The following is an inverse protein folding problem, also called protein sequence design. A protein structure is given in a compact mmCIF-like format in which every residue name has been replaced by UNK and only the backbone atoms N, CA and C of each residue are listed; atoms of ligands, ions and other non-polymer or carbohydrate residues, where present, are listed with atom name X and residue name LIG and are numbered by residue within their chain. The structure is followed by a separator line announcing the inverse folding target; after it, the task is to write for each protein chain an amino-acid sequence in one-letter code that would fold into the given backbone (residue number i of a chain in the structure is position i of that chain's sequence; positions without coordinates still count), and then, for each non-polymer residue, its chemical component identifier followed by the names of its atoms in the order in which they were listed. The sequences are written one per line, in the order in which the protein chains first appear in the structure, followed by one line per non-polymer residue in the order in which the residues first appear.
data_IF_620501206315
#
_entry.id   IF_620501206315
#
_cell.length_a   1.000
_cell.length_b   1.000
_cell.length_c   1.000
_cell.angle_alpha   90.00
_cell.angle_beta   90.00
_cell.angle_gamma   90.00
#
_symmetry.space_group_name_H-M   'P 1'
#
loop_
_entity.id
_entity.type
_entity.pdbx_description
1 polymer ?
#
# COMPACT_ATOMS: atom_id res chain seq x y z
N UNK A 1 -17.95 12.31 -35.78
CA UNK A 1 -18.53 11.53 -35.21
C UNK A 1 -17.26 11.39 -34.15
N UNK A 2 -16.95 12.59 -33.14
CA UNK A 2 -15.89 11.87 -32.13
C UNK A 2 -16.27 11.38 -30.98
N UNK A 3 -15.42 10.15 -31.06
CA UNK A 3 -15.10 9.34 -30.57
C UNK A 3 -14.50 9.82 -29.02
N UNK A 4 -15.54 9.78 -27.75
CA UNK A 4 -14.99 10.66 -26.46
C UNK A 4 -14.15 9.64 -25.87
N UNK A 5 -13.13 10.66 -25.46
CA UNK A 5 -12.35 10.21 -24.24
C UNK A 5 -12.18 9.25 -23.10
N UNK A 6 -13.24 9.49 -22.77
CA UNK A 6 -13.79 8.39 -21.71
C UNK A 6 -13.82 7.43 -21.94
N UNK A 7 -13.60 6.60 -22.91
CA UNK A 7 -13.45 4.60 -22.61
C UNK A 7 -12.16 4.39 -22.80
N UNK A 8 -10.64 5.70 -22.65
CA UNK A 8 -9.73 5.02 -22.66
C UNK A 8 -9.13 4.87 -21.71
N UNK A 9 -9.34 5.95 -20.97
CA UNK A 9 -9.19 5.86 -19.16
C UNK A 9 -9.26 4.92 -18.43
N UNK A 10 -10.51 3.70 -18.41
CA UNK A 10 -10.89 2.97 -17.94
C UNK A 10 -9.68 2.02 -18.28
N UNK A 11 -8.69 1.96 -18.92
CA UNK A 11 -7.84 0.97 -19.49
C UNK A 11 -6.51 0.63 -18.90
N UNK A 12 -6.18 1.88 -17.90
CA UNK A 12 -5.06 1.61 -16.48
C UNK A 12 -4.73 0.87 -15.72
N UNK A 13 -5.82 -0.29 -15.87
CA UNK A 13 -5.56 -1.58 -14.74
C UNK A 13 -4.33 -1.92 -15.92
N UNK A 14 -3.24 -2.33 -15.37
CA UNK A 14 -2.36 -3.09 -15.98
C UNK A 14 -2.56 -4.49 -15.98
N UNK A 15 -2.55 -5.14 -16.60
CA UNK A 15 -2.81 -6.71 -16.73
C UNK A 15 -2.12 -7.14 -16.48
N UNK A 16 -1.99 -8.29 -15.31
CA UNK A 16 -0.92 -8.77 -15.08
C UNK A 16 0.20 -9.85 -16.04
N UNK A 17 0.98 -9.55 -16.16
CA UNK A 17 1.93 -9.31 -17.01
C UNK A 17 2.41 -11.42 -16.54
N UNK A 18 2.65 -11.22 -15.43
CA UNK A 18 3.53 -12.76 -15.08
C UNK A 18 2.09 -13.16 -13.87
N UNK A 19 2.40 -14.74 -13.91
CA UNK A 19 1.60 -15.16 -12.98
C UNK A 19 1.95 -15.18 -11.40
N UNK A 20 3.24 -14.47 -11.39
CA UNK A 20 3.46 -14.10 -10.18
C UNK A 20 2.50 -12.49 -9.33
N UNK A 21 2.97 -11.58 -10.10
CA UNK A 21 1.74 -10.48 -10.22
C UNK A 21 0.38 -10.80 -9.78
N UNK A 22 -0.16 -11.63 -10.91
CA UNK A 22 -1.53 -11.88 -10.58
C UNK A 22 -1.73 -12.55 -9.18
N UNK A 23 -1.01 -13.43 -9.23
CA UNK A 23 -1.50 -14.17 -7.34
C UNK A 23 -1.28 -13.29 -6.66
N UNK A 24 -0.11 -12.56 -6.46
CA UNK A 24 -0.10 -10.98 -5.47
C UNK A 24 -0.69 -10.34 -5.60
N UNK A 25 -1.50 -9.96 -6.51
CA UNK A 25 -2.52 -8.86 -7.09
C UNK A 25 -3.95 -9.03 -6.51
N UNK A 26 -3.92 -10.17 -7.07
CA UNK A 26 -5.23 -10.87 -6.49
C UNK A 26 -5.38 -11.27 -4.66
N UNK A 27 -4.65 -11.78 -4.32
CA UNK A 27 -4.09 -12.14 -2.91
C UNK A 27 -4.43 -10.94 -1.69
N UNK A 28 -3.52 -9.57 -2.27
CA UNK A 28 -3.70 -8.51 -1.60
C UNK A 28 -5.37 -7.72 -1.88
N UNK A 29 -6.06 -8.01 -3.14
CA UNK A 29 -7.34 -7.41 -3.46
C UNK A 29 -8.40 -8.22 -2.62
N UNK A 30 -8.09 -9.72 -2.27
CA UNK A 30 -8.80 -10.53 -2.00
C UNK A 30 -9.01 -9.97 0.04
N UNK A 31 -7.55 -9.52 0.29
CA UNK A 31 -7.41 -9.05 1.39
C UNK A 31 -7.87 -7.83 1.83
N UNK A 32 -8.23 -6.74 0.81
CA UNK A 32 -8.39 -5.46 0.84
C UNK A 32 -9.75 -5.53 1.39
N UNK A 33 -10.21 -6.21 0.04
CA UNK A 33 -11.86 -6.60 0.50
C UNK A 33 -12.24 -7.11 1.15
N UNK A 34 -11.96 -8.32 1.57
CA UNK A 34 -12.78 -9.17 3.12
C UNK A 34 -12.27 -8.25 4.57
N UNK A 35 -11.04 -7.58 4.25
CA UNK A 35 -11.26 -6.68 5.27
C UNK A 35 -11.21 -5.17 5.57
N UNK A 36 -12.52 -4.51 4.36
CA UNK A 36 -13.00 -3.40 4.06
C UNK A 36 -14.59 -3.63 4.86
N UNK A 37 -14.97 -5.25 4.20
CA UNK A 37 -16.37 -5.71 5.00
C UNK A 37 -16.33 -5.75 6.04
N UNK A 38 -15.23 -6.69 6.53
CA UNK A 38 -15.34 -5.99 7.99
C UNK A 38 -14.92 -5.06 9.06
N UNK A 39 -14.11 -4.36 8.77
CA UNK A 39 -14.54 -2.95 8.90
C UNK A 39 -15.66 -2.48 8.95
N UNK A 40 -15.83 -2.17 7.73
CA UNK A 40 -17.24 -1.72 7.74
C UNK A 40 -18.89 -2.18 8.88
N UNK A 41 -19.04 -3.77 9.00
CA UNK A 41 -19.63 -4.38 9.34
C UNK A 41 -19.46 -3.88 10.60
N UNK A 42 -17.85 -4.17 11.44
CA UNK A 42 -17.94 -3.66 12.95
C UNK A 42 -18.00 -2.56 13.09
N UNK A 43 -17.67 -1.16 12.57
CA UNK A 43 -18.26 0.18 12.91
C UNK A 43 -19.78 0.23 12.61
N UNK A 44 -20.31 -0.14 11.84
CA UNK A 44 -21.84 -0.27 11.79
C UNK A 44 -22.68 -0.74 12.77
N UNK A 45 -22.09 -2.22 13.19
CA UNK A 45 -22.10 -2.51 14.41
C UNK A 45 -22.22 -1.84 15.76
N UNK A 46 -20.95 -1.51 15.81
CA UNK A 46 -20.61 -0.63 17.20
C UNK A 46 -21.26 0.81 17.01
N UNK A 47 -21.67 1.48 15.73
CA UNK A 47 -22.48 2.70 16.27
C UNK A 47 -23.95 2.48 16.11
N UNK A 48 -24.71 1.22 15.81
CA UNK A 48 -26.23 0.71 16.16
C UNK A 48 -26.04 0.11 17.70
N UNK A 49 -25.00 -0.35 18.21
CA UNK A 49 -25.15 -0.69 19.90
C UNK A 49 -25.21 0.29 20.82
N UNK A 50 -24.26 1.46 20.03
CA UNK A 50 -24.11 2.75 21.05
C UNK A 50 -24.80 3.41 20.88
N UNK A 51 -26.06 3.87 20.08
CA UNK A 51 -27.38 4.71 19.30
C UNK A 51 -28.32 4.05 19.55
N UNK A 52 -28.33 3.00 19.49
CA UNK A 52 -30.16 2.45 19.93
C UNK A 52 -30.08 1.34 21.38
N UNK A 53 -28.59 0.29 21.41
CA UNK A 53 -29.10 -0.04 22.40
C UNK A 53 -28.50 0.72 23.65
N UNK A 54 -27.80 1.67 23.42
CA UNK A 54 -27.57 3.01 24.50
C UNK A 54 -26.25 2.08 25.22
N UNK A 55 -25.10 0.91 24.50
CA UNK A 55 -24.34 0.11 25.37
C UNK A 55 -23.73 0.95 25.04
N UNK A 56 -21.84 0.35 25.43
CA UNK A 56 -21.06 -0.01 24.38
C UNK A 56 -20.10 -1.27 23.93
N UNK A 57 -19.41 -1.20 22.85
CA UNK A 57 -18.98 -2.85 22.20
C UNK A 57 -17.42 -2.60 22.75
N UNK A 58 -17.50 -3.12 24.29
CA UNK A 58 -15.70 -3.05 24.48
C UNK A 58 -14.79 -3.41 23.64
N UNK A 59 -13.63 -3.08 23.64
CA UNK A 59 -12.34 -3.02 23.12
C UNK A 59 -12.42 -3.31 21.58
N UNK A 60 -14.04 -2.99 20.55
CA UNK A 60 -13.70 -3.02 19.07
C UNK A 60 -12.94 -2.43 18.72
N UNK A 61 -12.34 -1.03 19.37
CA UNK A 61 -11.41 -0.15 18.51
C UNK A 61 -10.03 -0.86 18.26
N UNK A 62 -9.57 -2.17 19.44
CA UNK A 62 -8.28 -2.90 18.94
C UNK A 62 -8.82 -3.72 17.31
N UNK A 63 -9.51 -4.50 17.19
CA UNK A 63 -9.87 -4.95 16.02
C UNK A 63 -10.26 -3.96 14.64
N UNK A 64 -10.57 -2.95 14.90
CA UNK A 64 -10.65 -1.81 13.71
C UNK A 64 -9.10 -1.22 13.38
N UNK A 65 -8.31 -0.97 14.27
CA UNK A 65 -6.74 -0.94 14.10
C UNK A 65 -6.07 -1.74 13.50
N UNK A 66 -6.74 -3.29 13.33
CA UNK A 66 -5.80 -4.55 13.31
C UNK A 66 -6.63 -5.15 11.68
N UNK A 67 -7.94 -4.63 11.20
CA UNK A 67 -8.54 -4.76 9.74
C UNK A 67 -8.20 -3.32 9.00
N UNK A 68 -7.79 -1.80 9.55
CA UNK A 68 -7.66 -0.91 8.97
C UNK A 68 -6.10 -0.91 8.41
N UNK A 69 -4.70 -1.89 9.27
CA UNK A 69 -3.77 -1.93 8.89
C UNK A 69 -3.88 -3.12 7.95
N UNK A 70 -4.30 -4.26 7.87
CA UNK A 70 -4.55 -5.14 6.54
C UNK A 70 -5.11 -3.92 5.67
N UNK A 71 -5.91 -3.57 5.56
CA UNK A 71 -6.61 -2.38 4.44
C UNK A 71 -6.32 -1.61 3.90
N UNK A 72 -5.35 -1.07 4.37
CA UNK A 72 -4.87 0.53 4.14
C UNK A 72 -3.35 -0.21 3.21
N UNK A 73 -2.37 -1.03 4.01
CA UNK A 73 -1.67 -1.74 3.29
C UNK A 73 -2.00 -2.34 2.03
N UNK A 74 -2.49 -3.59 2.26
CA UNK A 74 -2.92 -4.15 1.39
C UNK A 74 -3.74 -2.82 0.26
N UNK A 75 -4.22 -2.08 0.00
CA UNK A 75 -4.96 -1.57 -0.88
C UNK A 75 -3.37 -0.35 -1.20
N UNK A 76 -2.49 0.08 -0.43
CA UNK A 76 -1.37 0.44 -1.32
C UNK A 76 -0.38 -0.09 -2.07
N UNK A 77 -0.38 -1.35 -1.69
CA UNK A 77 0.60 -2.30 -2.70
C UNK A 77 -0.40 -2.74 -3.55
N UNK A 78 -1.50 -2.85 -3.91
CA UNK A 78 -2.14 -2.90 -5.06
C UNK A 78 -2.00 -1.35 -5.89
N UNK A 79 -2.23 -0.29 -5.18
CA UNK A 79 -2.03 1.30 -5.87
C UNK A 79 -0.42 1.10 -6.58
N UNK A 80 0.53 0.82 -5.57
CA UNK A 80 1.83 0.59 -6.10
C UNK A 80 1.99 0.08 -7.38
N UNK A 81 1.15 -1.40 -7.47
CA UNK A 81 1.13 -2.09 -8.51
C UNK A 81 0.35 -1.32 -9.75
N UNK A 82 -0.29 -1.09 -9.57
CA UNK A 82 -1.18 0.16 -10.85
C UNK A 82 -1.03 1.28 -11.24
N UNK A 83 0.17 1.84 -10.82
CA UNK A 83 0.51 3.27 -10.50
C UNK A 83 -0.45 3.83 -9.94
N UNK A 84 -1.63 4.25 -9.59
CA UNK A 84 -2.22 5.08 -9.29
C UNK A 84 -2.06 5.45 -8.08
N UNK A 85 -0.61 5.76 -7.55
CA UNK A 85 -0.36 6.61 -6.64
C UNK A 85 -0.12 8.03 -7.47
N UNK A 86 -1.12 8.57 -6.28
CA UNK A 86 -1.30 10.80 -7.05
C UNK A 86 0.75 10.58 -7.17
N UNK A 87 0.99 10.81 -8.51
CA UNK A 87 2.02 11.06 -9.21
C UNK A 87 2.08 12.71 -9.45
N UNK A 88 2.55 13.65 -9.28
CA UNK A 88 2.70 15.02 -9.49
C UNK A 88 2.56 14.96 -11.00
N UNK A 89 1.71 13.74 -11.61
CA UNK A 89 1.41 14.57 -12.92
C UNK A 89 1.23 15.63 -14.00
N UNK A 90 0.10 16.22 -12.83
CA UNK A 90 0.15 17.41 -14.05
C UNK A 90 1.34 18.15 -13.86
N UNK A 91 2.65 18.25 -13.26
CA UNK A 91 3.71 19.01 -13.39
C UNK A 91 4.02 18.41 -14.95
N UNK A 92 3.91 17.45 -14.99
CA UNK A 92 4.66 16.37 -16.26
C UNK A 92 3.59 16.71 -17.45
N UNK A 93 2.27 17.38 -17.62
CA UNK A 93 1.35 17.60 -18.17
C UNK A 93 1.71 18.68 -18.85
N UNK A 94 2.14 19.84 -18.21
CA UNK A 94 2.68 21.04 -18.82
C UNK A 94 4.25 20.98 -19.36
N UNK A 95 4.47 20.17 -18.93
CA UNK A 95 6.37 20.17 -19.59
C UNK A 95 6.39 19.56 -20.88
N UNK A 96 7.02 20.20 -21.78
CA UNK A 96 6.81 19.39 -23.49
C UNK A 96 8.05 18.69 -23.35
N UNK A 97 7.84 17.00 -24.23
CA UNK A 97 8.40 15.76 -24.21
C UNK A 97 9.94 16.77 -24.72
N UNK A 98 10.64 16.19 -23.42
CA UNK A 98 12.04 16.54 -24.05
C UNK A 98 12.76 15.43 -22.99
N UNK A 99 14.26 16.31 -23.13
CA UNK A 99 15.10 15.28 -21.94
C UNK A 99 14.24 15.60 -20.29
N UNK A 100 14.22 16.99 -20.58
CA UNK A 100 13.45 17.85 -18.80
C UNK A 100 12.67 16.76 -18.42
N UNK A 101 11.55 16.37 -19.10
CA UNK A 101 10.30 15.45 -18.81
C UNK A 101 11.15 14.02 -18.63
N UNK A 102 12.22 13.06 -19.15
CA UNK A 102 12.75 12.43 -18.75
C UNK A 102 13.70 12.63 -17.38
N UNK A 103 14.39 13.13 -17.21
CA UNK A 103 14.68 13.73 -16.19
C UNK A 103 13.98 13.67 -14.82
N UNK A 104 13.07 14.44 -14.60
CA UNK A 104 11.90 14.86 -13.76
C UNK A 104 11.46 13.25 -13.22
N UNK A 105 11.13 12.65 -14.55
CA UNK A 105 10.09 11.29 -14.18
C UNK A 105 11.44 10.25 -13.03
N UNK A 106 12.57 10.40 -13.63
CA UNK A 106 13.88 9.70 -13.39
C UNK A 106 13.84 9.97 -12.08
N UNK A 107 13.87 11.37 -11.54
CA UNK A 107 14.29 12.06 -10.14
C UNK A 107 13.00 12.05 -9.32
N UNK A 108 11.58 12.02 -9.80
CA UNK A 108 10.79 11.37 -8.62
C UNK A 108 11.17 10.21 -8.31
N UNK A 109 11.33 8.86 -9.25
CA UNK A 109 11.09 7.78 -9.20
C UNK A 109 12.39 7.10 -8.28
N UNK A 110 13.36 7.85 -8.17
CA UNK A 110 15.02 8.12 -7.34
C UNK A 110 14.52 8.23 -6.09
N UNK A 111 13.68 9.37 -5.71
CA UNK A 111 13.33 9.84 -4.71
C UNK A 111 12.08 8.78 -4.25
N UNK A 112 10.88 8.64 -4.49
CA UNK A 112 10.20 7.41 -4.11
C UNK A 112 10.52 6.54 -3.81
N UNK A 113 11.82 5.43 -4.41
CA UNK A 113 12.02 4.16 -4.25
C UNK A 113 13.70 4.95 -2.94
N UNK A 114 13.78 5.49 -2.64
CA UNK A 114 14.49 6.16 -1.46
C UNK A 114 14.23 5.98 -0.23
N UNK A 115 12.85 7.01 -0.49
CA UNK A 115 11.84 7.10 0.70
C UNK A 115 11.19 5.72 0.74
N UNK A 116 10.77 5.12 -0.04
CA UNK A 116 9.98 3.58 0.13
C UNK A 116 10.94 2.70 0.72
N UNK A 117 12.18 1.91 0.44
CA UNK A 117 13.75 1.57 1.18
C UNK A 117 13.74 2.12 2.71
N UNK A 118 13.83 3.42 2.67
CA UNK A 118 13.69 3.55 4.12
C UNK A 118 13.03 2.83 5.36
N UNK A 119 11.36 3.50 4.91
CA UNK A 119 10.04 2.98 5.80
C UNK A 119 10.11 1.42 5.60
N UNK A 120 10.76 0.87 4.66
CA UNK A 120 10.93 -1.19 4.54
C UNK A 120 11.88 -1.03 5.36
N UNK A 121 12.49 -0.59 5.89
CA UNK A 121 13.70 -0.78 7.05
C UNK A 121 13.24 -0.53 8.35
N UNK A 122 12.73 0.64 8.80
CA UNK A 122 12.04 1.09 9.66
C UNK A 122 10.67 0.22 9.90
N UNK A 123 10.06 -0.37 8.95
CA UNK A 123 9.07 -0.92 9.18
C UNK A 123 9.48 -3.01 9.39
N UNK A 124 10.82 -2.70 8.73
CA UNK A 124 11.39 -4.47 9.71
C UNK A 124 11.50 -4.33 11.22
N UNK A 125 12.24 -2.99 11.64
CA UNK A 125 12.38 -2.90 13.02
C UNK A 125 11.08 -2.75 13.97
N UNK A 126 9.88 -2.49 13.09
CA UNK A 126 8.50 -2.74 14.11
C UNK A 126 8.41 -3.74 14.10
N UNK A 127 8.67 -4.38 13.05
CA UNK A 127 7.87 -5.87 13.23
C UNK A 127 8.52 -6.79 14.30
N UNK A 128 9.95 -6.71 13.95
CA UNK A 128 10.97 -7.17 14.94
C UNK A 128 10.34 -6.84 16.44
N UNK A 129 10.09 -5.65 16.48
CA UNK A 129 9.85 -5.06 18.30
C UNK A 129 8.39 -6.08 18.34
N UNK A 130 7.72 -6.20 17.24
CA UNK A 130 6.04 -6.99 17.68
C UNK A 130 6.89 -8.42 17.87
N UNK A 131 7.25 -8.85 17.04
CA UNK A 131 7.67 -10.23 17.46
C UNK A 131 8.49 -10.71 18.28
N UNK A 132 9.71 -9.90 18.37
CA UNK A 132 10.68 -10.28 19.83
C UNK A 132 10.29 -9.46 21.14
N UNK A 133 9.51 -8.45 20.97
CA UNK A 133 8.84 -7.71 22.12
C UNK A 133 10.27 -6.73 22.38
N UNK A 134 10.29 -6.24 23.46
CA UNK A 134 11.21 -4.72 23.67
C UNK A 134 12.60 -5.45 24.18
N UNK A 135 12.39 -6.46 24.66
CA UNK A 135 14.13 -6.93 25.21
C UNK A 135 14.91 -8.17 24.37
N UNK A 136 14.17 -8.31 23.49
CA UNK A 136 14.87 -9.31 22.21
C UNK A 136 14.38 -10.70 22.70
N UNK A 137 13.99 -11.13 23.74
CA UNK A 137 13.72 -12.42 24.17
C UNK A 137 12.52 -13.22 23.54
N UNK A 138 11.64 -12.46 22.80
CA UNK A 138 10.00 -13.00 22.87
C UNK A 138 9.36 -13.36 24.06
N UNK A 139 10.32 -13.38 25.33
CA UNK A 139 9.44 -13.28 26.18
C UNK A 139 7.99 -11.97 26.67
N UNK A 140 8.42 -11.14 26.15
CA UNK A 140 7.03 -9.74 26.48
C UNK A 140 6.71 -9.17 25.38
N UNK A 141 5.84 -9.64 24.55
CA UNK A 141 5.17 -9.26 23.28
C UNK A 141 4.26 -8.25 23.73
N UNK A 142 4.10 -7.22 22.76
CA UNK A 142 3.17 -6.43 23.11
C UNK A 142 2.18 -7.00 22.51
N UNK A 143 0.95 -6.52 23.52
CA UNK A 143 -0.03 -6.69 23.19
C UNK A 143 -1.27 -6.09 23.25
N UNK A 144 -2.54 -6.15 22.63
CA UNK A 144 -3.48 -4.79 23.16
C UNK A 144 -3.92 -5.53 24.35
N UNK A 145 -5.04 -4.37 24.80
CA UNK A 145 -4.95 -4.42 26.38
C UNK A 145 -6.39 -4.81 26.62
N UNK A 146 -7.35 -5.13 25.85
CA UNK A 146 -8.62 -5.37 25.74
C UNK A 146 -8.33 -7.04 25.59
N UNK A 147 -8.44 -7.29 24.26
CA UNK A 147 -8.34 -8.36 23.43
C UNK A 147 -6.87 -9.33 23.63
N UNK A 148 -5.77 -8.56 23.86
CA UNK A 148 -4.77 -9.31 24.07
C UNK A 148 -4.27 -9.75 22.60
N UNK A 149 -4.96 -8.78 22.18
CA UNK A 149 -4.25 -9.41 20.36
C UNK A 149 -2.65 -8.74 20.38
N UNK A 150 -1.99 -9.85 19.48
CA UNK A 150 -0.43 -9.81 19.44
C UNK A 150 -0.32 -8.51 18.31
N UNK A 151 0.37 -7.48 18.71
CA UNK A 151 0.73 -6.07 17.94
C UNK A 151 1.35 -6.59 16.60
N UNK A 152 1.95 -7.73 16.44
CA UNK A 152 2.98 -8.16 15.48
C UNK A 152 2.63 -8.60 14.18
N UNK A 153 1.13 -8.42 14.46
CA UNK A 153 -0.06 -8.94 13.41
C UNK A 153 -0.36 -7.47 12.62
N UNK A 154 -0.56 -6.47 12.99
CA UNK A 154 -0.54 -5.44 12.72
C UNK A 154 0.31 -4.70 11.99
N UNK A 155 1.86 -5.09 12.20
CA UNK A 155 3.30 -4.41 12.19
C UNK A 155 3.42 -5.48 10.72
N UNK A 156 3.01 -6.91 10.64
CA UNK A 156 3.10 -7.98 9.75
C UNK A 156 2.25 -7.52 8.36
N UNK A 157 1.10 -6.71 8.71
CA UNK A 157 0.82 -6.36 7.33
C UNK A 157 1.19 -4.56 6.88
N UNK A 158 1.73 -3.73 8.09
CA UNK A 158 2.62 -2.77 7.56
C UNK A 158 4.00 -3.34 6.41
N UNK A 159 5.01 -3.70 7.29
CA UNK A 159 6.07 -4.57 6.56
C UNK A 159 5.66 -5.45 5.13
N UNK A 160 4.96 -6.37 5.47
CA UNK A 160 4.62 -7.16 3.82
C UNK A 160 4.18 -5.85 2.53
N UNK A 161 3.00 -5.02 3.17
CA UNK A 161 2.68 -3.82 1.97
C UNK A 161 3.68 -3.08 1.61
N UNK A 162 4.69 -2.33 2.34
CA UNK A 162 5.54 -1.83 2.09
C UNK A 162 6.78 -2.40 1.36
N UNK A 163 7.28 -4.07 2.03
CA UNK A 163 7.73 -5.05 0.68
C UNK A 163 7.54 -4.87 -0.57
N UNK A 164 6.55 -5.55 -0.97
CA UNK A 164 5.69 -5.40 -2.58
C UNK A 164 5.44 -3.83 -2.72
N UNK A 165 5.15 -2.93 -2.10
CA UNK A 165 5.22 -1.41 -2.64
C UNK A 165 6.90 -1.04 -2.94
N UNK A 166 7.64 -1.27 -1.79
CA UNK A 166 9.34 -1.22 -2.63
C UNK A 166 9.70 -1.92 -3.69
N UNK A 167 9.16 -3.43 -4.41
CA UNK A 167 9.65 -4.23 -5.36
C UNK A 167 8.89 -3.64 -6.25
N UNK A 168 7.51 -2.89 -6.33
CA UNK A 168 7.00 -2.28 -7.23
C UNK A 168 7.12 -0.89 -7.95
N UNK A 169 7.98 0.02 -7.03
CA UNK A 169 8.58 0.91 -7.34
C UNK A 169 10.35 1.10 -7.67
N UNK A 170 10.66 -0.30 -7.32
CA UNK A 170 12.00 -0.75 -7.78
C UNK A 170 11.71 -0.61 -9.14
N UNK A 171 11.20 -1.52 -9.47
CA UNK A 171 10.86 -1.98 -10.97
C UNK A 171 10.56 -0.56 -11.91
N UNK A 172 9.77 0.62 -11.43
CA UNK A 172 9.65 1.38 -12.42
C UNK A 172 10.89 2.07 -12.43
N UNK A 173 11.41 2.07 -11.41
CA UNK A 173 12.69 2.72 -11.18
C UNK A 173 13.68 2.15 -12.42
N UNK A 174 13.90 1.22 -12.56
CA UNK A 174 14.32 0.52 -13.27
C UNK A 174 14.53 0.65 -14.97
N UNK A 175 12.65 0.61 -15.28
CA UNK A 175 12.13 1.11 -16.19
C UNK A 175 12.70 2.14 -17.16
N UNK A 176 12.31 3.70 -16.26
CA UNK A 176 12.80 4.81 -15.92
C UNK A 176 14.32 5.25 -16.57
N UNK A 177 15.57 4.37 -15.82
CA UNK A 177 16.59 4.16 -16.16
C UNK A 177 17.00 4.02 -17.54
N UNK A 178 15.67 3.18 -18.34
CA UNK A 178 15.96 2.12 -19.20
C UNK A 178 16.15 2.98 -20.19
N UNK A 179 14.47 3.88 -19.88
CA UNK A 179 13.93 5.04 -21.05
C UNK A 179 14.84 6.35 -21.52
N UNK A 180 15.55 6.74 -20.38
CA UNK A 180 16.90 7.55 -20.09
C UNK A 180 17.77 7.42 -21.49
N UNK A 181 18.67 5.97 -21.01
CA UNK A 181 19.98 5.72 -21.74
C UNK A 181 19.40 5.31 -23.78
N UNK A 182 18.07 4.68 -23.36
CA UNK A 182 18.32 4.34 -24.73
C UNK A 182 16.81 5.26 -25.61
N UNK A 183 16.59 6.23 -24.67
CA UNK A 183 15.39 7.32 -25.70
C UNK A 183 16.76 8.18 -26.34
N UNK A 184 18.44 8.52 -26.39
CA UNK A 184 19.20 9.10 -27.05
C UNK A 184 19.30 8.12 -28.25
N UNK A 185 18.65 7.56 -28.93
CA UNK A 185 19.03 6.49 -30.34
C UNK A 185 18.14 6.34 -31.66
N UNK A 186 17.68 8.08 -31.36
CA UNK A 186 16.47 8.12 -32.35
C UNK A 186 16.82 9.61 -33.23
#
# INVERSE_FOLDING_TARGET
MSQCPEAEETRGILKPRNLFDKIVVNGFAAVTLVMSILLTILIALATFVRYVIQGDLYGYEEWVKLFAFWLYFSGAAIGAFNRTHVSADLVQSYIPAGFLKRFLVFAKNVVTVGVTLLFVWYGYGFFMFGFMGPLGTGIALPRTTIWQIPLWTSYLAIFLGLIFMGFYFTRDLVLSTKALFTGGRK
#
